data_IF_965792020885
#
_entry.id   IF_965792020885
#
_cell.length_a   1.000
_cell.length_b   1.000
_cell.length_c   1.000
_cell.angle_alpha   90.00
_cell.angle_beta   90.00
_cell.angle_gamma   90.00
#
_symmetry.space_group_name_H-M   'P 1'
#
loop_
_entity.id
_entity.type
_entity.pdbx_description
1 polymer ?
#
# COMPACT_ATOMS: atom_id res chain seq x y z
N UNK A 1 -25.22 5.60 7.27
CA UNK A 1 -24.19 5.51 7.00
C UNK A 1 -23.38 4.35 8.09
N UNK A 2 -22.51 3.21 7.65
CA UNK A 2 -22.07 2.36 8.37
C UNK A 2 -20.81 3.40 8.94
N UNK A 3 -20.71 3.46 10.12
CA UNK A 3 -19.72 3.72 10.74
C UNK A 3 -18.62 2.60 10.80
N UNK A 4 -17.36 2.60 10.20
CA UNK A 4 -16.55 1.86 10.17
C UNK A 4 -15.68 2.62 11.81
N UNK A 5 -15.70 2.47 12.39
CA UNK A 5 -15.25 2.59 13.75
C UNK A 5 -15.33 2.11 15.61
N UNK A 6 -14.39 1.57 15.62
CA UNK A 6 -14.28 1.20 16.98
C UNK A 6 -13.06 -0.05 17.34
N UNK A 7 -12.84 -1.30 16.34
CA UNK A 7 -12.01 -2.51 16.17
C UNK A 7 -11.43 -2.12 15.48
N UNK A 8 -11.54 -2.36 13.96
CA UNK A 8 -10.63 -2.47 12.92
C UNK A 8 -9.04 -1.69 13.01
N UNK A 9 -9.79 -0.34 12.77
CA UNK A 9 -8.71 0.94 12.98
C UNK A 9 -8.05 0.83 14.33
N UNK A 10 -8.29 0.22 15.35
CA UNK A 10 -7.41 0.19 16.46
C UNK A 10 -6.23 -0.45 16.26
N UNK A 11 -6.56 -1.85 15.58
CA UNK A 11 -5.41 -3.16 15.36
C UNK A 11 -4.78 -2.61 14.44
N UNK A 12 -4.92 -2.02 13.10
CA UNK A 12 -4.11 -1.85 12.28
C UNK A 12 -3.16 -0.33 12.65
N UNK A 13 -3.55 0.51 13.68
CA UNK A 13 -2.77 1.17 13.94
C UNK A 13 -1.49 0.69 14.98
N UNK A 14 -2.27 -0.19 16.14
CA UNK A 14 -0.98 -0.70 16.87
C UNK A 14 -0.21 -1.58 15.76
N UNK A 15 -0.47 -2.14 14.55
CA UNK A 15 0.74 -3.03 13.80
C UNK A 15 1.09 -2.41 13.37
N UNK A 16 0.95 -0.84 12.60
CA UNK A 16 1.90 -0.13 11.99
C UNK A 16 2.45 0.77 12.99
N UNK A 17 2.21 1.33 14.20
CA UNK A 17 3.17 1.79 15.20
C UNK A 17 3.68 0.60 16.15
N UNK A 18 3.78 -0.44 16.10
CA UNK A 18 4.81 -1.71 16.46
C UNK A 18 5.89 -1.49 15.80
N UNK A 19 5.87 -1.72 14.23
CA UNK A 19 6.70 -1.87 12.95
C UNK A 19 7.26 -0.46 12.60
N UNK A 20 6.97 0.58 12.85
CA UNK A 20 7.28 2.07 12.62
C UNK A 20 7.11 3.10 13.76
N UNK A 21 7.74 3.56 14.86
CA UNK A 21 7.30 4.23 15.55
C UNK A 21 7.26 5.59 15.21
N UNK A 22 7.08 6.40 13.93
CA UNK A 22 6.92 7.02 13.13
C UNK A 22 6.22 6.77 11.78
N UNK A 23 5.56 7.16 11.11
CA UNK A 23 5.29 6.90 9.70
C UNK A 23 4.33 7.69 8.88
N UNK A 24 4.46 8.12 7.49
CA UNK A 24 3.78 8.90 6.90
C UNK A 24 2.43 8.43 5.90
N UNK A 25 1.41 8.49 5.75
CA UNK A 25 0.45 8.36 5.09
C UNK A 25 1.07 8.58 3.57
N UNK A 26 1.47 7.79 2.55
CA UNK A 26 2.51 8.33 1.53
C UNK A 26 1.11 8.87 0.06
N UNK A 27 0.22 7.59 0.10
CA UNK A 27 -0.77 7.90 -1.20
C UNK A 27 -1.92 6.75 -0.52
N UNK A 28 -2.57 6.81 -1.54
CA UNK A 28 -3.59 5.41 -1.24
C UNK A 28 -4.17 5.68 -3.25
N UNK A 29 -4.22 4.29 -3.52
CA UNK A 29 -4.30 4.22 -4.56
C UNK A 29 -5.42 2.57 -5.50
N UNK A 30 -6.03 2.59 -6.19
CA UNK A 30 -6.89 1.06 -6.30
C UNK A 30 -6.09 0.49 -7.48
N UNK A 31 -6.00 -0.65 -7.51
CA UNK A 31 -4.71 -1.79 -8.11
C UNK A 31 -5.83 -2.81 -8.79
N UNK A 32 -6.19 -2.90 -9.53
CA UNK A 32 -6.86 -4.20 -10.55
C UNK A 32 -5.95 -5.22 -10.65
N UNK A 33 -6.59 -6.38 -10.96
CA UNK A 33 -5.91 -7.74 -11.68
C UNK A 33 -5.19 -7.35 -12.50
N UNK A 34 -3.73 -8.01 -12.83
CA UNK A 34 -3.13 -7.50 -13.81
C UNK A 34 -2.20 -9.20 -13.67
N UNK A 35 -3.31 -9.96 -14.45
CA UNK A 35 -2.07 -11.85 -14.41
C UNK A 35 -1.30 -11.06 -15.16
N UNK A 36 -0.09 -12.40 -14.85
CA UNK A 36 0.85 -12.40 -15.59
C UNK A 36 1.94 -11.05 -14.79
N UNK A 37 1.55 -10.48 -14.23
CA UNK A 37 2.57 -9.18 -13.62
C UNK A 37 2.85 -9.56 -12.05
N UNK A 38 4.03 -9.50 -11.82
CA UNK A 38 4.43 -9.81 -10.28
C UNK A 38 5.41 -8.51 -9.85
N UNK A 39 4.45 -7.77 -9.21
CA UNK A 39 5.27 -6.44 -8.36
C UNK A 39 5.28 -6.53 -6.93
N UNK A 40 6.26 -5.06 -6.76
CA UNK A 40 6.57 -4.59 -5.78
C UNK A 40 6.34 -2.43 -5.64
N UNK A 41 5.97 -2.58 -4.68
CA UNK A 41 6.18 -1.05 -4.46
C UNK A 41 7.96 -0.57 -4.46
N UNK A 42 8.48 -1.35 -3.84
CA UNK A 42 9.86 -1.08 -3.57
C UNK A 42 10.59 -2.45 -3.88
N UNK A 43 11.87 -1.96 -4.06
CA UNK A 43 12.96 -3.22 -4.56
C UNK A 43 13.28 -3.65 -3.19
N UNK A 44 13.40 -5.15 -3.32
CA UNK A 44 14.00 -6.06 -1.98
C UNK A 44 15.40 -5.79 -1.21
N UNK A 45 15.94 -7.05 -0.48
CA UNK A 45 17.19 -7.06 -0.03
C UNK A 45 17.23 -6.74 1.66
N UNK A 46 18.62 -7.41 2.10
CA UNK A 46 18.70 -7.27 2.98
C UNK A 46 19.01 -5.45 4.16
N UNK A 47 20.11 -4.90 2.83
CA UNK A 47 20.40 -4.11 2.77
C UNK A 47 19.65 -2.87 2.54
N UNK A 48 18.28 -2.73 1.86
CA UNK A 48 17.33 -1.87 1.58
C UNK A 48 16.64 -1.55 2.87
N UNK A 49 16.75 -2.34 4.01
CA UNK A 49 15.71 -1.79 5.40
C UNK A 49 13.99 -2.20 5.29
N UNK A 50 13.44 -2.09 6.14
CA UNK A 50 11.99 -2.15 6.13
C UNK A 50 11.66 -0.57 6.26
N UNK A 51 11.53 0.31 5.43
CA UNK A 51 10.98 1.53 4.93
C UNK A 51 9.70 2.00 4.32
N UNK A 52 8.66 1.00 4.35
CA UNK A 52 7.33 1.20 4.09
C UNK A 52 6.31 0.05 4.00
N UNK A 53 4.96 0.31 4.46
CA UNK A 53 4.25 -0.79 5.09
C UNK A 53 3.25 -0.74 3.68
N UNK A 54 2.51 -1.68 2.96
CA UNK A 54 1.21 -1.23 2.52
C UNK A 54 0.44 -2.10 3.42
N UNK A 55 -0.77 -1.61 3.14
CA UNK A 55 -2.11 -2.03 3.66
C UNK A 55 -2.92 -2.15 2.38
N UNK A 56 -3.39 -3.48 2.00
CA UNK A 56 -4.67 -3.50 0.94
C UNK A 56 -5.94 -4.10 1.59
N UNK A 57 -6.73 -3.37 1.10
CA UNK A 57 -8.21 -3.38 1.67
C UNK A 57 -8.72 -4.29 -0.06
N UNK A 58 -8.71 -5.40 0.37
CA UNK A 58 -9.59 -5.86 -1.14
C UNK A 58 -10.73 -6.45 -1.13
N UNK A 59 -11.15 -6.32 -2.42
CA UNK A 59 -12.86 -6.33 -2.78
C UNK A 59 -13.24 -7.53 -2.35
N UNK A 60 -14.43 -8.16 -2.46
CA UNK A 60 -14.50 -9.16 -2.29
C UNK A 60 -14.25 -10.34 -3.79
N UNK A 61 -14.38 -11.06 -3.41
CA UNK A 61 -13.69 -12.12 -4.58
C UNK A 61 -12.48 -11.78 -5.43
N UNK A 62 -11.44 -11.34 -4.52
CA UNK A 62 -9.92 -10.89 -4.93
C UNK A 62 -9.26 -12.47 -4.46
N UNK A 63 -8.29 -12.81 -5.60
CA UNK A 63 -7.41 -13.67 -5.56
C UNK A 63 -6.30 -12.95 -5.93
N UNK A 64 -4.91 -13.51 -5.10
CA UNK A 64 -3.74 -13.08 -4.90
C UNK A 64 -2.74 -13.72 -4.60
N UNK A 65 -1.81 -14.09 -5.36
CA UNK A 65 -0.50 -14.47 -4.79
C UNK A 65 0.37 -13.60 -4.67
N UNK A 66 0.48 -13.62 -3.00
CA UNK A 66 1.99 -13.19 -2.49
C UNK A 66 3.37 -14.35 -2.43
N UNK A 67 4.29 -13.64 -2.62
CA UNK A 67 5.54 -13.98 -2.69
C UNK A 67 6.78 -14.10 -1.26
N UNK A 68 6.06 -14.88 -0.44
CA UNK A 68 6.76 -14.62 0.96
C UNK A 68 8.47 -14.61 0.96
N UNK A 69 8.27 -13.88 2.00
CA UNK A 69 10.32 -13.67 2.13
C UNK A 69 11.11 -12.96 1.18
N UNK A 70 10.32 -12.80 -0.16
CA UNK A 70 11.12 -12.08 -1.73
C UNK A 70 11.43 -10.91 -1.19
N UNK A 71 10.56 -10.15 -0.07
CA UNK A 71 11.20 -8.54 0.34
C UNK A 71 12.65 -9.30 0.46
N UNK A 72 13.28 -10.15 1.01
CA UNK A 72 14.67 -10.00 1.53
C UNK A 72 15.80 -10.29 0.51
N UNK A 73 15.53 -10.32 -0.62
CA UNK A 73 16.28 -10.84 -1.76
C UNK A 73 16.05 -9.70 -2.63
N UNK A 74 17.37 -9.47 -3.32
CA UNK A 74 17.74 -8.78 -4.28
C UNK A 74 17.54 -9.21 -5.43
N UNK A 75 16.07 -9.05 -5.81
CA UNK A 75 15.70 -9.70 -7.33
C UNK A 75 15.56 -8.52 -8.64
N UNK A 76 16.22 -9.06 -9.77
CA UNK A 76 15.97 -8.20 -11.28
C UNK A 76 15.07 -8.07 -11.01
N UNK A 77 14.92 -6.44 -11.00
CA UNK A 77 13.25 -6.16 -11.04
C UNK A 77 13.64 -4.45 -12.18
N UNK A 78 12.40 -4.56 -13.30
CA UNK A 78 12.24 -3.60 -14.01
C UNK A 78 11.15 -2.27 -13.53
N UNK A 79 11.01 -1.02 -14.09
CA UNK A 79 10.21 -0.26 -13.83
C UNK A 79 9.12 -0.36 -14.13
N UNK A 80 8.10 -0.63 -14.10
CA UNK A 80 6.96 -1.36 -14.71
C UNK A 80 5.77 -0.46 -15.11
N UNK A 81 4.64 -0.45 -16.07
CA UNK A 81 3.45 0.10 -16.29
C UNK A 81 2.87 1.05 -15.31
N UNK A 82 2.63 0.20 -14.01
CA UNK A 82 1.59 1.01 -13.19
C UNK A 82 2.65 1.80 -11.55
N UNK A 83 3.34 2.49 -12.28
CA UNK A 83 4.81 3.23 -11.05
C UNK A 83 4.99 1.88 -10.19
N UNK A 84 5.10 0.51 -10.37
CA UNK A 84 5.12 -0.20 -9.75
C UNK A 84 6.90 -0.63 -10.00
N UNK A 85 7.51 -1.83 -9.47
CA UNK A 85 8.66 -3.03 -10.03
C UNK A 85 8.03 -4.05 -10.25
N UNK A 86 8.32 -4.66 -11.42
CA UNK A 86 8.07 -5.46 -12.00
C UNK A 86 9.28 -6.91 -12.12
N UNK A 87 9.08 -7.98 -11.79
CA UNK A 87 9.69 -9.22 -10.80
C UNK A 87 9.65 -10.41 -12.12
N UNK A 88 10.55 -10.36 -12.84
CA UNK A 88 9.78 -11.92 -14.06
C UNK A 88 10.10 -13.02 -13.13
N UNK A 89 8.78 -13.82 -13.55
CA UNK A 89 8.83 -15.32 -12.49
C UNK A 89 9.48 -16.00 -12.78
N UNK A 90 10.30 -16.34 -13.77
CA UNK A 90 11.36 -17.33 -13.48
C UNK A 90 12.75 -16.98 -12.60
N UNK A 91 12.60 -15.17 -12.22
CA UNK A 91 13.57 -15.15 -11.32
C UNK A 91 13.29 -15.34 -10.10
N UNK A 92 11.95 -15.65 -9.15
CA UNK A 92 11.48 -15.63 -8.11
C UNK A 92 11.01 -17.24 -8.13
N UNK A 93 11.10 -17.81 -9.22
CA UNK A 93 11.02 -19.32 -9.29
C UNK A 93 12.54 -19.97 -8.80
N UNK A 94 13.84 -19.40 -9.41
CA UNK A 94 15.38 -19.46 -9.45
C UNK A 94 15.43 -19.14 -7.88
N UNK A 95 14.86 -18.02 -7.38
CA UNK A 95 15.27 -17.84 -5.99
C UNK A 95 14.41 -18.76 -4.80
N UNK A 96 14.08 -19.39 -5.01
CA UNK A 96 13.14 -20.74 -4.27
C UNK A 96 12.07 -19.82 -3.90
N UNK A 97 11.36 -18.51 -4.54
CA UNK A 97 10.12 -17.66 -4.08
C UNK A 97 8.35 -18.02 -4.66
N UNK A 98 8.29 -19.58 -3.73
CA UNK A 98 7.01 -20.07 -3.87
C UNK A 98 6.00 -19.29 -4.00
N UNK A 99 5.07 -19.17 -4.65
CA UNK A 99 3.74 -18.40 -4.23
C UNK A 99 2.58 -19.03 -3.42
N UNK A 100 2.08 -18.04 -2.75
CA UNK A 100 0.98 -18.29 -1.63
C UNK A 100 -0.12 -17.74 -2.27
N UNK A 101 -1.13 -18.62 -3.29
CA UNK A 101 -2.69 -18.12 -3.00
C UNK A 101 -3.08 -17.68 -1.83
N UNK A 102 -3.88 -16.73 -2.07
CA UNK A 102 -4.96 -16.20 -1.19
C UNK A 102 -6.38 -16.00 -2.06
N UNK A 103 -7.27 -16.21 -1.62
CA UNK A 103 -8.71 -15.69 -1.95
C UNK A 103 -9.21 -14.93 -0.75
N UNK A 104 -9.87 -14.19 -1.57
CA UNK A 104 -10.80 -13.03 -0.50
C UNK A 104 -12.38 -13.03 -0.85
N UNK A 105 -12.67 -14.25 -0.17
CA UNK A 105 -13.98 -14.35 -0.87
C UNK A 105 -15.30 -13.48 -0.12
N UNK A 106 -15.13 -12.41 1.28
CA UNK A 106 -15.75 -11.55 1.35
C UNK A 106 -14.72 -9.99 1.91
N UNK A 107 -14.13 -10.45 0.51
CA UNK A 107 -13.15 -9.53 0.52
C UNK A 107 -11.93 -9.19 2.09
N UNK A 108 -10.91 -8.16 2.50
CA UNK A 108 -9.92 -8.54 3.44
C UNK A 108 -8.96 -7.36 3.70
N UNK A 109 -8.74 -7.48 4.62
CA UNK A 109 -7.14 -6.52 5.05
C UNK A 109 -5.96 -7.24 5.13
N UNK A 110 -4.89 -6.62 4.22
CA UNK A 110 -3.75 -7.24 4.50
C UNK A 110 -2.59 -6.44 4.81
N UNK A 111 -1.57 -6.42 6.00
CA UNK A 111 -0.64 -5.63 6.01
C UNK A 111 0.52 -6.65 5.54
N UNK A 112 1.42 -5.51 4.37
CA UNK A 112 2.87 -6.74 4.18
C UNK A 112 3.66 -5.32 4.23
N UNK A 113 5.00 -5.78 3.95
CA UNK A 113 6.29 -4.91 3.39
C UNK A 113 5.96 -4.67 2.34
N UNK A 114 6.67 -3.41 1.90
CA UNK A 114 6.25 -2.93 0.71
C UNK A 114 7.23 -3.65 -0.71
N UNK A 115 7.85 -4.43 -0.21
CA UNK A 115 9.26 -5.05 -1.25
C UNK A 115 8.80 -6.34 -1.41
N UNK A 116 7.66 -7.10 -0.81
CA UNK A 116 7.06 -8.18 -0.88
C UNK A 116 6.72 -8.10 -2.63
N UNK A 117 6.68 -9.34 -3.25
CA UNK A 117 5.86 -9.62 -4.63
C UNK A 117 5.11 -9.88 -4.55
N UNK A 118 4.12 -9.48 -4.84
CA UNK A 118 2.85 -10.10 -5.42
C UNK A 118 1.99 -9.99 -6.54
N UNK A 119 0.57 -10.83 -6.72
CA UNK A 119 0.24 -10.48 -8.40
C UNK A 119 -1.10 -10.49 -8.45
N UNK A 120 -1.92 -10.26 -8.44
CA UNK A 120 -3.15 -9.68 -8.57
C UNK A 120 -4.22 -10.88 -9.49
N UNK A 121 -4.62 -11.63 -9.35
CA UNK A 121 -4.90 -12.58 -9.66
C UNK A 121 -6.84 -12.08 -10.58
N UNK A 122 -7.05 -11.63 -9.36
CA UNK A 122 -8.74 -11.52 -9.92
C UNK A 122 -8.94 -10.33 -9.14
N UNK A 123 -10.34 -9.32 -9.25
CA UNK A 123 -10.10 -8.31 -8.05
C UNK A 123 -9.57 -7.00 -8.33
N UNK A 124 -9.65 -6.40 -7.37
CA UNK A 124 -8.68 -5.02 -6.69
C UNK A 124 -8.86 -4.91 -5.35
N UNK A 125 -7.32 -4.46 -4.94
CA UNK A 125 -7.03 -3.39 -3.71
C UNK A 125 -7.67 -1.93 -4.02
N UNK A 126 -8.36 -1.41 -2.96
CA UNK A 126 -7.61 -0.17 -2.39
C UNK A 126 -6.37 -0.35 -1.36
N UNK A 127 -4.95 0.37 -1.66
CA UNK A 127 -3.98 0.22 -1.50
C UNK A 127 -3.43 1.53 -0.72
N UNK A 128 -2.97 1.30 0.70
CA UNK A 128 -2.11 2.49 1.51
C UNK A 128 -0.90 2.01 1.25
N UNK A 129 -0.07 2.60 0.97
CA UNK A 129 1.53 3.04 1.38
C UNK A 129 1.70 4.15 2.39
N UNK A 130 2.49 3.49 3.97
CA UNK A 130 3.02 4.02 4.93
C UNK A 130 4.34 3.77 4.80
N UNK A 131 5.11 5.14 4.54
CA UNK A 131 6.43 5.24 4.76
C UNK A 131 6.89 5.87 5.90
N UNK A 132 8.27 5.29 6.39
CA UNK A 132 8.88 6.66 6.77
C UNK A 132 9.19 7.80 6.40
N UNK A 133 9.33 8.72 7.40
CA UNK A 133 9.85 10.51 6.73
C UNK A 133 10.53 10.61 6.10
N UNK A 134 11.81 10.03 6.16
CA UNK A 134 12.82 10.15 5.11
C UNK A 134 11.94 9.39 3.67
N UNK A 135 12.02 8.39 4.28
CA UNK A 135 11.63 7.90 2.15
C UNK A 135 10.19 9.15 1.92
N UNK A 136 9.47 9.39 2.50
CA UNK A 136 8.40 10.17 1.86
C UNK A 136 8.87 11.40 1.92
N UNK A 137 9.84 12.04 2.42
CA UNK A 137 10.05 13.51 2.33
C UNK A 137 10.03 14.31 1.13
N UNK A 138 10.85 13.38 -0.01
CA UNK A 138 10.68 13.92 -1.39
C UNK A 138 9.58 13.36 -2.34
N UNK A 139 9.00 12.81 -1.80
CA UNK A 139 7.32 12.09 -2.64
C UNK A 139 6.64 13.28 -3.02
N UNK A 140 5.97 13.30 -4.37
CA UNK A 140 5.14 14.21 -4.57
C UNK A 140 3.54 13.95 -3.51
N UNK A 141 2.98 15.12 -3.06
CA UNK A 141 2.20 15.64 -2.05
C UNK A 141 0.72 14.70 -2.37
N UNK A 142 -0.24 14.19 -1.96
CA UNK A 142 -1.61 13.92 -2.51
C UNK A 142 -2.51 15.01 -2.37
N UNK A 143 -2.87 15.44 -3.25
CA UNK A 143 -3.55 16.42 -3.70
C UNK A 143 -5.40 16.21 -3.34
N UNK A 144 -5.68 17.05 -1.97
CA UNK A 144 -6.89 16.92 -1.53
C UNK A 144 -8.11 17.97 -2.11
N UNK A 145 -9.06 18.13 -2.38
CA UNK A 145 -9.93 18.96 -2.39
C UNK A 145 -9.73 19.76 -1.31
N UNK A 146 -10.76 21.33 -1.52
CA UNK A 146 -10.34 21.63 -0.35
C UNK A 146 -11.89 21.79 0.15
N UNK A 147 -12.41 20.69 1.20
CA UNK A 147 -13.61 20.82 2.00
C UNK A 147 -13.78 20.57 3.09
N UNK A 148 -14.76 21.43 4.13
CA UNK A 148 -14.26 20.82 5.13
C UNK A 148 -14.67 19.74 5.89
N UNK A 149 -15.08 18.73 4.90
CA UNK A 149 -15.40 17.69 5.82
C UNK A 149 -13.91 16.52 5.79
N UNK A 150 -12.80 16.98 4.48
CA UNK A 150 -11.27 16.36 4.11
C UNK A 150 -10.74 16.90 5.32
N UNK A 151 -11.17 18.23 5.33
CA UNK A 151 -9.97 19.13 6.24
C UNK A 151 -9.99 18.37 7.78
N UNK A 152 -11.32 18.43 8.30
CA UNK A 152 -11.52 17.94 9.79
C UNK A 152 -11.04 16.34 9.54
N UNK A 153 -11.10 15.25 8.23
CA UNK A 153 -10.76 14.16 8.39
C UNK A 153 -9.61 13.71 8.61
N UNK A 154 -8.51 14.73 7.77
CA UNK A 154 -7.30 14.79 8.02
C UNK A 154 -6.89 15.28 9.00
N UNK A 155 -7.42 16.22 9.75
CA UNK A 155 -6.94 16.44 11.41
C UNK A 155 -7.23 15.78 11.96
N UNK A 156 -8.52 14.53 11.67
CA UNK A 156 -8.33 13.79 13.04
C UNK A 156 -7.40 12.27 12.65
N UNK A 157 -7.05 12.16 11.44
CA UNK A 157 -5.85 11.48 11.02
C UNK A 157 -4.46 11.79 11.55
N UNK A 158 -4.06 12.75 11.96
CA UNK A 158 -2.82 12.84 11.89
C UNK A 158 -2.54 12.56 13.94
N UNK A 159 -1.45 11.87 14.31
CA UNK A 159 -1.16 12.21 15.17
C UNK A 159 0.44 12.22 15.42
N UNK A 160 1.05 12.34 16.77
CA UNK A 160 2.47 12.00 17.17
C UNK A 160 3.41 11.28 16.08
N UNK A 161 2.89 9.95 15.92
CA UNK A 161 3.18 8.71 15.20
C UNK A 161 2.72 8.66 13.95
N UNK A 162 1.63 9.14 13.77
CA UNK A 162 1.11 8.99 12.00
C UNK A 162 0.95 9.99 11.30
N UNK A 163 1.69 10.63 10.32
CA UNK A 163 1.45 12.14 9.57
C UNK A 163 0.50 11.39 8.06
N UNK A 164 0.44 12.61 7.29
CA UNK A 164 -0.21 12.77 5.90
C UNK A 164 0.48 12.83 4.97
N UNK A 165 0.68 12.46 3.96
CA UNK A 165 1.56 13.87 2.90
C UNK A 165 0.34 14.02 2.06
N UNK A 166 -0.16 15.25 2.00
CA UNK A 166 -1.01 15.31 1.43
C UNK A 166 -0.76 17.77 1.32
N UNK A 167 -1.65 17.86 0.19
CA UNK A 167 -1.92 19.11 0.15
C UNK A 167 -3.15 19.56 -0.24
N UNK A 168 -3.66 20.59 -0.15
CA UNK A 168 -5.16 21.10 -0.66
C UNK A 168 -5.22 22.13 -1.77
N UNK A 169 -5.93 21.23 -2.65
CA UNK A 169 -6.49 22.03 -3.76
C UNK A 169 -7.33 22.76 -4.03
N UNK A 170 -7.99 24.11 -3.56
CA UNK A 170 -9.15 24.37 -3.82
C UNK A 170 -9.86 24.30 -5.32
N UNK A 171 -8.76 23.91 -6.65
CA UNK A 171 -9.16 23.59 -7.93
C UNK A 171 -10.23 22.74 -7.85
N UNK A 172 -9.67 21.34 -7.20
CA UNK A 172 -10.20 19.71 -7.16
C UNK A 172 -11.63 20.19 -7.27
N UNK A 173 -12.51 21.15 -6.73
CA UNK A 173 -13.94 21.36 -6.21
C UNK A 173 -14.38 21.00 -7.61
N UNK A 174 -15.61 20.05 -7.67
CA UNK A 174 -16.36 19.83 -8.83
C UNK A 174 -17.26 21.31 -8.82
N UNK A 175 -17.12 21.76 -10.04
CA UNK A 175 -18.57 22.81 -10.22
C UNK A 175 -19.61 21.86 -9.89
N UNK A 176 -20.50 22.38 -9.36
CA UNK A 176 -21.70 21.69 -9.31
C UNK A 176 -22.68 21.89 -10.55
N UNK A 177 -23.27 20.13 -10.60
CA UNK A 177 -24.07 20.18 -12.16
C UNK A 177 -24.87 20.64 -11.98
#
# INVERSE_FOLDING_TARGET
>A
MPSFGGHGSRHLHAIVTSVFHKCVLAHWLRYEAYPGHVVSFMRGGQGAGRRALLVHLWAKGSIVDYFPRSHLLELAATKGGRLLWETPKDALSEAGCIPCEKCFDEGGLVILDARIKYEIKTGYAITFELGTEDLVRDWPKMELPKLEVLERKVASMQSAEVQLNFTFDPSLVAKPE
#
